data_IF_247504642267
#
_entry.id   IF_247504642267
#
_cell.length_a   1.000
_cell.length_b   1.000
_cell.length_c   1.000
_cell.angle_alpha   90.00
_cell.angle_beta   90.00
_cell.angle_gamma   90.00
#
_symmetry.space_group_name_H-M   'P 1'
#
loop_
_entity.id
_entity.type
_entity.pdbx_description
1 polymer ?
#
# COMPACT_ATOMS: atom_id res chain seq x y z
N UNK A 1 13.38 -23.09 -7.19
CA UNK A 1 13.15 -21.73 -7.68
C UNK A 1 12.50 -20.93 -9.20
N UNK A 2 12.41 -22.05 -10.30
CA UNK A 2 11.80 -21.46 -11.04
C UNK A 2 10.16 -21.21 -11.19
N UNK A 3 9.79 -21.78 -10.18
CA UNK A 3 8.19 -21.20 -10.10
C UNK A 3 7.77 -19.97 -9.74
N UNK A 4 8.79 -19.43 -9.08
CA UNK A 4 8.14 -18.22 -8.30
C UNK A 4 9.40 -16.77 -9.21
N UNK A 5 10.10 -17.45 -9.69
CA UNK A 5 10.61 -16.13 -10.46
C UNK A 5 10.03 -15.50 -11.26
N UNK A 6 8.93 -15.47 -12.01
CA UNK A 6 7.85 -14.87 -12.94
C UNK A 6 7.49 -13.69 -11.50
N UNK A 7 6.98 -14.12 -10.31
CA UNK A 7 6.55 -13.14 -9.70
C UNK A 7 7.64 -12.09 -9.34
N UNK A 8 9.18 -12.61 -9.15
CA UNK A 8 10.07 -11.38 -8.49
C UNK A 8 10.25 -10.57 -9.67
N UNK A 9 10.08 -11.25 -11.41
CA UNK A 9 9.84 -9.70 -12.90
C UNK A 9 9.19 -9.41 -12.35
N UNK A 10 7.74 -9.92 -12.37
CA UNK A 10 6.97 -8.93 -12.16
C UNK A 10 7.35 -7.85 -11.03
N UNK A 11 7.37 -7.65 -9.91
CA UNK A 11 7.51 -6.94 -9.02
C UNK A 11 8.53 -5.88 -9.23
N UNK A 12 9.61 -6.40 -9.81
CA UNK A 12 10.83 -5.69 -10.77
C UNK A 12 10.14 -4.61 -11.79
N UNK A 13 9.91 -5.35 -12.70
CA UNK A 13 8.76 -4.12 -13.88
C UNK A 13 7.98 -2.95 -12.43
N UNK A 14 7.26 -3.54 -12.09
CA UNK A 14 6.27 -2.82 -11.46
C UNK A 14 7.42 -1.63 -10.34
N UNK A 15 8.83 -1.68 -10.29
CA UNK A 15 9.43 -0.77 -9.50
C UNK A 15 9.79 -0.28 -10.67
N UNK A 16 10.80 -0.70 -11.66
CA UNK A 16 11.28 0.27 -12.72
C UNK A 16 10.18 0.85 -13.22
N UNK A 17 8.89 0.45 -13.36
CA UNK A 17 8.03 0.95 -14.28
C UNK A 17 8.29 2.66 -13.08
N UNK A 18 7.70 2.45 -11.62
CA UNK A 18 7.35 3.55 -11.24
C UNK A 18 8.24 4.39 -11.04
N UNK A 19 9.92 3.98 -10.58
CA UNK A 19 10.57 5.17 -10.31
C UNK A 19 11.58 5.55 -11.59
N UNK A 20 11.62 4.77 -12.71
CA UNK A 20 11.59 5.37 -13.69
C UNK A 20 10.72 6.41 -14.45
N UNK A 21 9.48 6.46 -13.93
CA UNK A 21 8.44 7.26 -14.32
C UNK A 21 9.13 8.55 -13.45
N UNK A 22 9.30 8.51 -12.20
CA UNK A 22 9.48 9.15 -11.53
C UNK A 22 11.04 10.05 -11.45
N UNK A 23 11.95 9.33 -12.08
CA UNK A 23 13.13 9.97 -12.46
C UNK A 23 12.86 10.81 -13.82
N UNK A 24 12.12 10.38 -14.53
CA UNK A 24 11.76 11.44 -16.05
C UNK A 24 10.89 12.27 -15.44
N UNK A 25 10.45 12.20 -14.78
CA UNK A 25 9.28 13.33 -14.48
C UNK A 25 10.01 14.48 -13.91
N UNK A 26 11.06 14.27 -12.59
CA UNK A 26 11.80 15.27 -12.24
C UNK A 26 12.54 15.59 -13.13
N UNK A 27 13.37 15.04 -13.88
CA UNK A 27 14.16 15.67 -15.12
C UNK A 27 13.81 16.20 -15.90
N UNK A 28 12.51 16.28 -16.41
CA UNK A 28 11.71 16.92 -17.02
C UNK A 28 10.82 18.39 -16.60
N UNK A 29 10.49 18.09 -15.71
CA UNK A 29 10.00 19.21 -14.45
C UNK A 29 10.91 19.96 -13.75
N UNK A 30 12.24 19.79 -13.85
CA UNK A 30 13.57 20.07 -12.72
C UNK A 30 13.15 22.03 -12.71
N UNK A 31 12.79 22.55 -11.22
CA UNK A 31 12.93 23.80 -10.73
C UNK A 31 11.89 23.87 -10.37
N UNK A 32 10.20 22.86 -10.77
CA UNK A 32 8.96 23.04 -10.37
C UNK A 32 8.27 22.13 -9.32
N UNK A 33 9.13 20.86 -9.13
CA UNK A 33 9.41 19.80 -7.56
C UNK A 33 9.30 20.42 -6.69
N UNK A 34 8.14 20.89 -5.77
CA UNK A 34 7.55 21.32 -5.09
C UNK A 34 7.14 20.41 -3.69
N UNK A 35 7.68 21.05 -2.45
CA UNK A 35 7.02 19.88 -1.54
C UNK A 35 5.86 20.44 -1.28
N UNK A 36 4.48 19.26 -0.70
CA UNK A 36 3.15 19.17 -0.18
C UNK A 36 3.06 20.26 0.24
N UNK A 37 3.74 20.54 1.77
CA UNK A 37 4.06 21.57 2.83
C UNK A 37 4.06 22.98 2.80
N UNK A 38 4.51 23.24 1.28
CA UNK A 38 5.02 24.63 0.53
C UNK A 38 3.67 25.06 -0.31
N UNK A 39 3.47 24.01 -1.17
CA UNK A 39 2.00 24.41 -1.58
C UNK A 39 0.80 24.77 -1.12
N UNK A 40 0.19 23.82 -0.04
CA UNK A 40 -0.79 24.20 1.00
C UNK A 40 -0.95 25.78 1.40
N UNK A 41 0.32 26.90 1.31
CA UNK A 41 0.55 27.90 1.34
C UNK A 41 0.14 29.11 0.69
N UNK A 42 0.27 28.86 -0.76
CA UNK A 42 0.16 29.41 -1.93
C UNK A 42 -0.54 29.68 -2.89
N UNK A 43 -1.63 28.13 -3.05
CA UNK A 43 -2.14 27.62 -3.76
C UNK A 43 -1.90 27.55 -5.64
N UNK A 44 -0.50 27.74 -5.57
CA UNK A 44 0.16 27.43 -6.83
C UNK A 44 -0.20 26.34 -7.81
N UNK A 45 -1.01 25.40 -7.21
CA UNK A 45 -1.56 24.16 -7.98
C UNK A 45 -2.98 24.22 -9.11
N UNK A 46 -3.16 25.83 -8.43
CA UNK A 46 -4.73 26.05 -9.24
C UNK A 46 -4.42 26.45 -10.71
N UNK A 47 -3.38 27.10 -11.14
CA UNK A 47 -3.30 27.90 -12.02
C UNK A 47 -3.36 26.96 -13.93
N UNK A 48 -3.78 26.04 -14.02
CA UNK A 48 -4.35 24.94 -15.10
C UNK A 48 -5.55 24.29 -14.85
N UNK A 49 -6.35 24.92 -15.25
CA UNK A 49 -8.17 24.19 -15.93
C UNK A 49 -8.02 23.11 -16.48
N UNK A 50 -7.13 22.10 -16.39
CA UNK A 50 -7.03 20.64 -17.05
C UNK A 50 -7.42 19.44 -15.86
N UNK A 51 -8.36 18.62 -16.17
CA UNK A 51 -8.94 18.04 -14.93
C UNK A 51 -7.93 16.73 -14.82
N UNK A 52 -7.10 16.82 -15.55
CA UNK A 52 -5.48 16.05 -15.63
C UNK A 52 -4.39 16.90 -15.39
N UNK A 53 -3.42 16.60 -15.08
CA UNK A 53 -1.92 17.33 -14.99
C UNK A 53 -0.95 16.41 -14.28
N UNK A 54 0.36 16.21 -14.87
CA UNK A 54 1.73 15.83 -14.18
C UNK A 54 2.17 17.47 -13.34
N UNK A 55 2.39 17.02 -12.24
CA UNK A 55 3.03 18.18 -11.62
C UNK A 55 3.81 17.31 -10.36
N UNK A 56 4.96 17.60 -9.95
CA UNK A 56 5.95 16.30 -9.06
C UNK A 56 5.67 17.46 -8.21
N UNK A 57 4.99 16.39 -6.73
CA UNK A 57 5.23 17.04 -5.70
C UNK A 57 5.79 16.18 -4.83
N UNK A 58 6.67 16.41 -3.84
CA UNK A 58 6.81 15.68 -2.95
C UNK A 58 5.81 15.51 -1.44
N UNK A 59 5.15 14.74 -1.33
CA UNK A 59 4.25 14.54 0.21
C UNK A 59 5.44 14.09 1.70
N UNK A 60 5.72 15.16 1.66
CA UNK A 60 6.60 15.09 2.88
C UNK A 60 5.86 14.87 4.17
N UNK A 61 4.39 15.05 4.58
CA UNK A 61 3.80 14.91 5.48
C UNK A 61 4.17 14.11 6.88
N UNK A 62 5.06 12.89 6.47
CA UNK A 62 5.78 11.55 7.39
C UNK A 62 7.36 12.23 7.59
N UNK A 63 7.67 12.82 6.91
CA UNK A 63 9.02 13.76 6.98
C UNK A 63 8.98 14.68 8.45
N UNK A 64 7.84 15.90 8.24
CA UNK A 64 7.51 16.74 8.87
C UNK A 64 6.95 16.01 10.17
N UNK A 65 6.18 14.86 10.42
CA UNK A 65 5.96 14.61 11.84
C UNK A 65 7.21 14.01 12.36
N UNK A 66 8.21 13.57 11.40
CA UNK A 66 9.50 12.63 12.14
C UNK A 66 10.35 14.16 12.82
N UNK A 67 10.57 15.28 12.20
CA UNK A 67 11.46 16.40 12.31
C UNK A 67 10.41 16.80 13.84
N UNK A 68 9.38 16.85 13.82
CA UNK A 68 8.62 17.20 15.08
C UNK A 68 8.83 16.41 16.33
N UNK A 69 9.01 15.17 15.99
CA UNK A 69 9.04 14.20 17.22
C UNK A 69 10.86 14.23 17.47
N UNK A 70 11.97 14.33 16.22
CA UNK A 70 13.38 15.27 16.68
C UNK A 70 13.49 15.93 17.08
N UNK A 71 12.64 17.47 16.75
CA UNK A 71 12.66 18.51 17.94
C UNK A 71 12.23 18.20 19.45
N UNK A 72 11.49 17.20 19.55
CA UNK A 72 10.87 16.98 20.75
C UNK A 72 11.53 15.53 21.61
N UNK A 73 12.41 14.76 20.99
CA UNK A 73 12.95 13.93 21.46
C UNK A 73 14.70 13.99 20.91
N UNK A 74 15.69 13.87 22.17
CA UNK A 74 16.79 14.04 21.33
C UNK A 74 17.21 12.92 20.54
N UNK A 75 16.28 12.55 19.85
CA UNK A 75 16.59 11.20 18.80
C UNK A 75 17.28 11.83 17.46
N UNK A 76 18.12 11.54 16.59
CA UNK A 76 18.04 12.01 15.75
C UNK A 76 17.07 11.76 14.09
N UNK A 77 16.83 12.42 13.60
CA UNK A 77 15.88 12.41 12.70
C UNK A 77 15.88 11.25 11.55
N UNK A 78 17.63 10.92 11.20
CA UNK A 78 17.65 9.72 10.75
C UNK A 78 17.77 8.82 11.29
N UNK A 79 17.50 8.69 12.05
CA UNK A 79 16.93 6.91 12.87
C UNK A 79 15.90 7.12 13.23
N UNK A 80 15.41 7.66 13.19
CA UNK A 80 13.50 8.02 13.09
C UNK A 80 13.19 7.61 11.85
N UNK A 81 13.54 8.50 10.85
CA UNK A 81 13.07 7.84 9.38
C UNK A 81 13.62 6.07 9.13
N UNK A 82 14.62 5.64 9.88
CA UNK A 82 14.73 3.86 9.97
C UNK A 82 13.80 3.37 10.37
N UNK A 83 13.45 3.86 11.45
CA UNK A 83 12.45 2.92 12.28
C UNK A 83 11.37 2.63 11.24
N UNK A 84 11.22 3.82 10.73
CA UNK A 84 9.57 4.00 10.26
C UNK A 84 9.40 3.27 8.79
N UNK A 85 10.95 3.39 7.91
CA UNK A 85 10.59 2.43 6.89
C UNK A 85 10.79 0.53 7.45
N UNK A 86 11.57 0.67 8.59
CA UNK A 86 11.71 -0.62 9.26
C UNK A 86 10.36 -0.81 9.79
N UNK A 87 8.95 -0.26 10.00
CA UNK A 87 7.77 -0.74 10.50
C UNK A 87 6.97 -0.89 9.48
N UNK A 88 6.84 -0.39 7.73
CA UNK A 88 7.00 -0.41 6.76
C UNK A 88 7.12 -1.66 6.36
N UNK A 89 8.52 -2.42 6.41
CA UNK A 89 8.97 -3.67 5.84
C UNK A 89 7.80 -4.70 6.95
N UNK A 90 8.13 -4.50 8.44
CA UNK A 90 7.74 -5.15 9.15
C UNK A 90 6.23 -5.53 9.13
N UNK A 91 5.72 -4.26 8.95
CA UNK A 91 3.97 -4.48 8.30
C UNK A 91 3.47 -5.39 6.71
N UNK A 92 4.34 -5.04 6.24
CA UNK A 92 4.31 -5.21 4.44
C UNK A 92 4.97 -6.86 4.53
N UNK A 93 5.75 -7.44 5.29
CA UNK A 93 6.02 -9.02 5.67
C UNK A 93 5.04 -9.26 6.55
N UNK A 94 4.37 -8.59 7.50
CA UNK A 94 3.41 -9.14 7.89
C UNK A 94 2.28 -9.65 7.18
N UNK A 95 1.58 -8.20 6.58
CA UNK A 95 0.34 -8.40 5.88
C UNK A 95 0.23 -9.60 4.94
N UNK A 96 1.50 -9.82 3.58
CA UNK A 96 1.93 -11.04 2.88
C UNK A 96 1.64 -12.29 4.08
N UNK A 97 2.41 -12.59 4.93
CA UNK A 97 2.50 -13.80 5.99
C UNK A 97 0.88 -14.12 5.57
N UNK A 98 0.32 -12.75 6.48
CA UNK A 98 -1.10 -13.29 6.59
C UNK A 98 -2.31 -13.93 5.40
N UNK A 99 -1.70 -12.96 4.31
CA UNK A 99 -2.42 -13.34 3.38
C UNK A 99 -1.67 -14.87 2.31
N UNK A 100 -0.46 -14.91 2.26
CA UNK A 100 0.08 -16.30 1.99
C UNK A 100 -0.38 -17.16 2.98
N UNK A 101 -0.96 -17.79 4.34
CA UNK A 101 -1.30 -18.15 5.68
C UNK A 101 -2.93 -18.41 5.09
N UNK A 102 -3.82 -17.48 4.51
CA UNK A 102 -4.85 -17.53 4.30
C UNK A 102 -4.95 -18.34 2.54
N UNK A 103 -3.92 -17.89 1.79
CA UNK A 103 -3.63 -18.61 0.72
C UNK A 103 -3.45 -20.20 0.77
N UNK A 104 -2.63 -20.68 1.58
CA UNK A 104 -2.17 -22.30 1.93
C UNK A 104 -2.76 -22.93 2.70
N UNK A 105 -3.98 -22.37 3.64
CA UNK A 105 -4.85 -23.16 4.17
C UNK A 105 -5.98 -23.09 3.11
N UNK A 106 -6.50 -22.21 2.41
CA UNK A 106 -7.43 -22.55 0.91
C UNK A 106 -6.86 -23.35 0.09
N UNK A 107 -5.49 -23.61 -0.02
CA UNK A 107 -4.93 -24.80 -1.32
C UNK A 107 -5.28 -26.27 -1.40
N UNK A 108 -6.32 -26.79 -0.62
CA UNK A 108 -6.83 -27.88 -0.39
C UNK A 108 -8.35 -28.13 -0.24
N UNK A 109 -8.50 -26.71 -1.01
CA UNK A 109 -10.48 -27.01 -1.16
C UNK A 109 -10.22 -25.99 -2.82
N UNK A 110 -11.79 -26.08 -2.93
CA UNK A 110 -12.16 -25.32 -4.28
C UNK A 110 -11.43 -24.24 -4.38
N UNK A 111 -11.52 -23.42 -3.52
CA UNK A 111 -10.68 -21.89 -3.35
C UNK A 111 -9.22 -22.08 -3.55
N UNK A 112 -8.81 -23.11 -4.28
CA UNK A 112 -7.32 -22.97 -4.83
C UNK A 112 -7.46 -21.99 -6.14
N UNK A 113 -8.49 -22.08 -6.71
CA UNK A 113 -9.02 -21.62 -8.03
C UNK A 113 -8.51 -20.17 -8.03
N UNK A 114 -8.45 -19.33 -6.67
CA UNK A 114 -8.18 -17.90 -6.60
C UNK A 114 -6.65 -17.94 -6.55
N UNK A 115 -5.53 -18.66 -6.86
CA UNK A 115 -4.41 -18.59 -6.69
C UNK A 115 -3.47 -17.76 -7.11
N UNK A 116 -4.28 -17.14 -8.35
CA UNK A 116 -3.57 -16.27 -9.47
C UNK A 116 -4.22 -14.61 -8.68
N UNK A 117 -5.25 -14.54 -8.28
CA UNK A 117 -5.25 -13.62 -7.72
C UNK A 117 -4.77 -12.85 -6.50
N UNK A 118 -4.16 -14.13 -6.09
CA UNK A 118 -3.34 -13.85 -4.43
C UNK A 118 -2.35 -13.56 -4.70
N UNK A 119 -1.76 -14.00 -5.57
CA UNK A 119 -0.41 -13.93 -6.37
C UNK A 119 -0.30 -12.55 -6.86
N UNK A 120 -1.12 -12.08 -7.48
CA UNK A 120 -1.37 -11.17 -8.14
C UNK A 120 -1.27 -9.91 -6.89
N UNK A 121 -2.36 -9.61 -6.12
CA UNK A 121 -2.23 -9.01 -4.66
C UNK A 121 -1.14 -8.73 -4.09
N UNK A 122 -0.40 -10.18 -3.80
CA UNK A 122 1.36 -10.48 -3.00
C UNK A 122 1.99 -9.43 -4.11
N UNK A 123 2.22 -9.33 -5.38
CA UNK A 123 3.34 -8.38 -6.43
C UNK A 123 3.07 -7.06 -6.30
N UNK A 124 1.67 -6.80 -5.78
CA UNK A 124 1.30 -5.57 -5.98
C UNK A 124 1.73 -4.66 -4.68
N UNK A 125 1.23 -5.03 -3.76
CA UNK A 125 1.89 -4.88 -2.57
C UNK A 125 3.10 -4.88 -1.85
N UNK A 126 3.66 -5.81 -2.22
CA UNK A 126 5.35 -5.86 -2.48
C UNK A 126 6.05 -5.01 -3.36
N UNK A 127 5.80 -4.57 -4.68
CA UNK A 127 6.12 -3.59 -5.53
C UNK A 127 5.87 -1.79 -5.12
N UNK A 128 4.49 -1.47 -4.37
CA UNK A 128 4.17 -0.25 -3.72
C UNK A 128 5.13 -0.16 -2.41
N UNK A 129 5.31 -1.61 -1.07
CA UNK A 129 5.82 -0.82 -0.20
C UNK A 129 7.24 -0.75 -0.60
N UNK A 130 7.85 -1.60 -1.64
CA UNK A 130 9.52 -1.11 -1.88
C UNK A 130 9.46 0.34 -2.41
N UNK A 131 8.71 0.79 -3.33
CA UNK A 131 8.35 2.07 -4.10
C UNK A 131 8.46 3.35 -2.87
N UNK A 132 7.28 3.23 -2.35
CA UNK A 132 7.43 4.20 -1.54
C UNK A 132 7.65 4.16 -0.24
N UNK A 133 7.84 3.02 0.29
CA UNK A 133 7.84 2.85 1.89
C UNK A 133 9.73 2.23 1.99
N UNK A 134 9.92 2.27 0.67
CA UNK A 134 11.94 2.31 0.87
C UNK A 134 12.23 3.50 0.29
N UNK A 135 12.13 3.22 -1.60
CA UNK A 135 13.03 3.81 -2.48
C UNK A 135 12.42 4.76 -1.91
N UNK A 136 11.53 5.57 -2.32
CA UNK A 136 10.87 7.05 -2.19
C UNK A 136 11.41 7.65 -1.05
N UNK A 137 11.07 7.20 0.52
CA UNK A 137 11.34 7.44 1.86
C UNK A 137 12.86 7.96 1.40
N UNK A 138 14.38 6.98 1.00
CA UNK A 138 15.70 7.11 1.07
C UNK A 138 15.76 8.73 0.27
N UNK A 139 15.10 8.37 -1.36
CA UNK A 139 15.67 9.39 -2.13
C UNK A 139 15.23 10.50 -2.14
N UNK A 140 13.61 10.97 -1.77
CA UNK A 140 13.04 12.16 -1.78
C UNK A 140 12.89 12.50 -0.03
N UNK A 141 12.91 11.83 0.80
CA UNK A 141 12.80 12.07 1.86
C UNK A 141 10.54 12.09 2.21
N UNK A 142 10.10 11.50 1.42
CA UNK A 142 8.74 11.59 1.27
C UNK A 142 7.95 10.55 0.11
N UNK A 143 6.99 10.56 -0.38
CA UNK A 143 7.00 9.98 -1.64
C UNK A 143 6.26 10.82 -2.51
N UNK A 144 7.15 10.99 -3.58
CA UNK A 144 6.92 11.40 -4.89
C UNK A 144 5.99 11.32 -5.69
N UNK A 145 5.35 11.82 -5.83
CA UNK A 145 3.62 11.93 -6.39
C UNK A 145 3.71 12.89 -7.86
N UNK A 146 2.67 12.58 -8.92
CA UNK A 146 3.14 13.63 -10.02
C UNK A 146 1.91 13.78 -10.91
N UNK A 147 1.01 12.48 -10.98
CA UNK A 147 -0.22 12.83 -11.10
C UNK A 147 -1.09 13.73 -10.76
N UNK A 148 -1.69 14.60 -11.18
CA UNK A 148 -2.77 15.62 -9.94
C UNK A 148 -4.19 15.52 -11.21
N UNK A 149 -5.00 15.01 -10.49
CA UNK A 149 -6.53 15.76 -10.44
C UNK A 149 -6.70 16.66 -10.01
N UNK A 150 -7.42 17.32 -10.49
CA UNK A 150 -8.20 18.71 -10.48
C UNK A 150 -9.75 18.92 -10.55
N UNK A 151 -10.21 18.86 -9.63
CA UNK A 151 -11.69 19.37 -9.78
C UNK A 151 -12.35 20.40 -9.03
N UNK A 152 -13.74 21.10 -9.25
CA UNK A 152 -14.01 22.49 -8.58
C UNK A 152 -14.86 21.87 -8.09
N UNK A 153 -15.76 22.22 -6.73
CA UNK A 153 -16.82 21.73 -5.65
C UNK A 153 -17.09 23.42 -5.32
N UNK A 154 -18.12 23.01 -4.71
CA UNK A 154 -18.57 24.41 -4.07
C UNK A 154 -18.55 23.96 -2.70
N UNK A 155 -18.24 24.66 -1.75
CA UNK A 155 -18.44 24.32 -0.13
C UNK A 155 -19.69 25.53 0.22
N UNK A 156 -20.65 25.30 1.13
CA UNK A 156 -21.17 26.02 1.83
C UNK A 156 -20.58 26.44 2.90
N UNK A 157 -19.83 27.96 3.19
CA UNK A 157 -19.67 28.02 4.84
C UNK A 157 -20.77 29.49 5.44
N UNK A 158 -21.81 29.01 5.84
CA UNK A 158 -22.93 29.34 6.64
C UNK A 158 -24.25 29.35 5.37
N UNK A 159 -24.29 31.14 4.85
CA UNK A 159 -25.19 31.61 4.21
C UNK A 159 -24.80 31.62 2.51
N UNK A 160 -22.98 31.52 2.42
CA UNK A 160 -22.64 31.69 1.12
C UNK A 160 -22.04 30.30 0.78
N UNK A 161 -22.15 30.33 -0.57
CA UNK A 161 -22.00 28.85 -1.26
C UNK A 161 -20.35 29.57 -1.94
N UNK A 162 -19.11 28.89 -1.68
CA UNK A 162 -17.52 29.58 -2.01
C UNK A 162 -17.03 28.59 -3.23
N UNK A 163 -16.92 28.31 -4.24
CA UNK A 163 -16.24 27.59 -5.19
C UNK A 163 -14.81 27.36 -4.49
N UNK A 164 -15.02 26.14 -4.65
CA UNK A 164 -13.45 25.61 -3.94
C UNK A 164 -12.92 24.50 -5.17
N UNK A 165 -11.42 24.71 -5.13
CA UNK A 165 -10.50 23.80 -5.98
C UNK A 165 -10.24 22.36 -5.11
N UNK A 166 -10.77 21.42 -5.62
CA UNK A 166 -9.99 20.03 -4.56
C UNK A 166 -8.37 19.73 -5.83
N UNK A 167 -8.14 19.06 -5.16
CA UNK A 167 -6.70 18.68 -6.16
C UNK A 167 -6.56 17.14 -5.11
N UNK A 168 -6.19 15.79 -5.82
CA UNK A 168 -5.93 14.49 -5.57
C UNK A 168 -4.15 14.28 -6.74
N UNK A 169 -3.15 14.17 -5.64
CA UNK A 169 -1.93 13.74 -6.39
C UNK A 169 -1.96 12.58 -5.96
N UNK A 170 -1.22 11.61 -6.89
CA UNK A 170 -0.82 10.24 -6.95
C UNK A 170 0.19 9.68 -7.48
N UNK A 171 0.68 8.88 -7.42
CA UNK A 171 1.69 8.49 -8.48
C UNK A 171 1.39 6.73 -8.81
N UNK A 172 2.35 5.62 -9.32
CA UNK A 172 1.94 4.54 -9.88
C UNK A 172 1.90 3.58 -8.42
N UNK A 173 2.85 3.75 -7.78
CA UNK A 173 2.32 3.07 -6.39
C UNK A 173 0.91 2.66 -5.63
N UNK A 174 0.18 4.38 -6.12
CA UNK A 174 -0.94 4.29 -5.14
C UNK A 174 -2.18 3.78 -6.48
N UNK A 175 -1.88 3.51 -7.70
CA UNK A 175 -2.56 3.09 -8.49
C UNK A 175 -2.35 1.31 -8.22
N UNK A 176 -1.12 1.03 -7.80
CA UNK A 176 -0.76 -0.68 -7.39
C UNK A 176 -1.65 -0.78 -6.63
N UNK A 177 -1.91 -0.22 -5.32
CA UNK A 177 -2.55 -0.10 -4.38
C UNK A 177 -4.01 0.49 -4.46
N UNK A 178 -4.41 0.57 -5.10
CA UNK A 178 -6.06 0.67 -5.86
C UNK A 178 -6.34 -0.74 -6.18
N UNK A 179 -5.79 -0.83 -7.11
CA UNK A 179 -5.58 -2.28 -7.85
C UNK A 179 -5.88 -3.45 -7.25
N UNK A 180 -4.64 -3.69 -6.16
CA UNK A 180 -4.51 -4.44 -5.05
C UNK A 180 -5.81 -4.75 -3.95
N UNK A 181 -5.91 -3.35 -3.75
CA UNK A 181 -7.59 -3.44 -3.13
C UNK A 181 -8.47 -4.00 -3.91
N UNK A 182 -8.74 -3.64 -4.88
CA UNK A 182 -10.27 -4.20 -5.40
C UNK A 182 -9.79 -5.59 -6.05
N UNK A 183 -9.25 -5.70 -5.59
CA UNK A 183 -8.15 -7.71 -6.23
C UNK A 183 -8.81 -8.15 -4.37
N UNK A 184 -7.83 -7.96 -3.66
CA UNK A 184 -8.41 -8.60 -2.59
C UNK A 184 -10.02 -8.36 -2.32
N UNK A 185 -10.54 -7.51 -2.07
CA UNK A 185 -12.38 -6.96 -1.94
C UNK A 185 -13.23 -7.93 -2.88
N UNK A 186 -12.42 -8.54 -4.40
CA UNK A 186 -12.95 -8.99 -5.21
C UNK A 186 -12.41 -10.76 -4.49
N UNK A 187 -11.65 -10.90 -4.47
CA UNK A 187 -10.88 -12.27 -3.78
C UNK A 187 -11.84 -12.88 -2.23
N UNK A 188 -12.43 -11.76 -1.22
CA UNK A 188 -13.01 -11.72 -0.48
C UNK A 188 -14.43 -12.61 -0.50
N UNK A 189 -15.05 -11.55 -1.37
CA UNK A 189 -16.52 -12.08 -2.25
C UNK A 189 -16.50 -13.42 -2.70
N UNK A 190 -14.87 -13.48 -3.52
CA UNK A 190 -15.16 -15.01 -4.15
C UNK A 190 -14.78 -16.20 -3.21
N UNK A 191 -14.33 -15.72 -1.80
CA UNK A 191 -13.72 -16.86 -0.56
C UNK A 191 -15.12 -17.11 0.16
N UNK A 192 -15.95 -15.61 -0.16
CA UNK A 192 -17.22 -15.83 1.02
C UNK A 192 -18.54 -17.06 0.16
N UNK A 193 -18.30 -16.15 -1.26
CA UNK A 193 -19.16 -17.72 -1.94
C UNK A 193 -18.78 -19.11 -1.86
N UNK A 194 -17.03 -19.72 -2.06
CA UNK A 194 -16.99 -20.89 -2.33
C UNK A 194 -16.96 -21.55 -0.76
N UNK A 195 -17.00 -20.59 0.24
CA UNK A 195 -17.36 -21.18 1.73
C UNK A 195 -18.55 -21.08 2.03
N UNK A 196 -19.23 -20.48 1.52
CA UNK A 196 -20.90 -21.32 1.60
C UNK A 196 -21.02 -22.51 0.70
N UNK A 197 -20.68 -22.31 -0.19
CA UNK A 197 -21.13 -23.82 -0.72
C UNK A 197 -20.05 -25.39 -0.68
N UNK A 198 -19.36 -25.10 0.39
CA UNK A 198 -18.76 -26.11 1.61
C UNK A 198 -20.06 -27.19 1.99
N UNK A 199 -19.87 -27.87 2.29
CA UNK A 199 -20.46 -29.11 3.45
C UNK A 199 -20.45 -28.78 4.79
N UNK A 200 -20.81 -29.64 5.82
CA UNK A 200 -20.91 -29.12 6.92
C UNK A 200 -19.59 -30.06 7.38
N UNK A 201 -19.26 -30.75 6.74
CA UNK A 201 -17.99 -31.80 6.97
C UNK A 201 -16.72 -30.64 7.03
N UNK A 202 -16.78 -30.52 5.72
CA UNK A 202 -15.33 -29.53 4.73
C UNK A 202 -15.32 -27.96 5.46
N UNK A 203 -16.62 -27.43 6.26
CA UNK A 203 -16.49 -26.60 7.18
C UNK A 203 -15.92 -26.55 8.33
N UNK A 204 -15.98 -27.84 8.95
CA UNK A 204 -15.16 -28.56 10.35
C UNK A 204 -14.04 -28.77 10.05
N UNK A 205 -13.30 -29.16 9.00
CA UNK A 205 -12.19 -29.70 8.88
C UNK A 205 -11.26 -28.25 8.17
N UNK A 206 -11.75 -27.69 7.48
CA UNK A 206 -11.15 -26.44 7.25
C UNK A 206 -10.89 -25.63 8.76
N UNK A 207 -11.86 -25.39 9.25
CA UNK A 207 -11.87 -25.10 11.16
C UNK A 207 -10.69 -25.67 11.71
N UNK A 208 -10.59 -27.11 11.83
CA UNK A 208 -9.96 -27.85 12.71
C UNK A 208 -8.65 -27.79 11.93
N UNK A 209 -8.34 -27.74 10.58
CA UNK A 209 -7.06 -27.32 10.32
C UNK A 209 -6.69 -25.79 10.68
N UNK A 210 -7.20 -24.89 10.79
CA UNK A 210 -7.21 -23.68 10.94
C UNK A 210 -6.62 -23.72 12.61
N UNK A 211 -7.49 -24.24 13.71
CA UNK A 211 -7.15 -23.99 15.17
C UNK A 211 -6.04 -24.54 15.04
N UNK A 212 -5.35 -25.96 14.97
CA UNK A 212 -4.22 -26.68 14.98
C UNK A 212 -2.89 -25.82 14.22
N UNK A 213 -3.31 -25.02 13.19
CA UNK A 213 -2.37 -24.17 12.83
C UNK A 213 -1.69 -23.12 13.53
N UNK A 214 -3.21 -22.45 13.85
CA UNK A 214 -2.76 -21.37 14.63
C UNK A 214 -1.71 -21.86 15.80
N UNK A 215 -2.04 -22.99 16.45
CA UNK A 215 -1.44 -23.50 17.70
C UNK A 215 -0.17 -24.00 16.95
N UNK A 216 0.23 -24.28 15.93
CA UNK A 216 1.73 -24.69 15.40
C UNK A 216 2.25 -23.35 15.30
N UNK A 217 2.01 -22.28 14.66
CA UNK A 217 2.90 -21.27 14.45
C UNK A 217 3.02 -20.10 15.72
N UNK A 218 2.09 -20.42 16.87
CA UNK A 218 2.27 -19.90 18.12
C UNK A 218 3.11 -20.38 19.35
N UNK A 219 3.28 -21.79 19.05
CA UNK A 219 3.81 -22.99 19.85
C UNK A 219 2.89 -22.83 21.03
N UNK A 220 1.77 -22.27 21.16
CA UNK A 220 0.72 -22.87 22.07
C UNK A 220 0.64 -24.31 22.37
N UNK A 221 1.35 -24.35 23.30
CA UNK A 221 1.29 -25.88 23.94
C UNK A 221 -0.13 -26.39 24.18
N UNK A 222 -0.87 -27.12 23.69
CA UNK A 222 -2.37 -27.75 24.25
C UNK A 222 -1.74 -27.94 25.48
N UNK A 223 -2.55 -27.43 26.15
CA UNK A 223 -3.26 -27.97 27.88
C UNK A 223 -3.57 -29.38 27.51
N UNK A 224 -2.78 -30.12 27.74
CA UNK A 224 -3.37 -31.39 27.95
C UNK A 224 -3.64 -31.35 29.18
N UNK A 225 -4.63 -32.41 29.76
CA UNK A 225 -5.03 -31.69 30.84
C UNK A 225 -4.39 -32.27 31.73
N UNK A 226 -4.06 -31.89 33.00
CA UNK A 226 -3.96 -32.08 34.33
C UNK A 226 -4.66 -33.65 34.73
N UNK A 227 -4.81 -34.76 34.64
CA UNK A 227 -5.39 -35.52 34.92
C UNK A 227 -4.97 -35.44 36.42
#
# INVERSE_FOLDING_TARGET
MKKYIKYIIIIFCLIMLDQGTKLVVVNYYDGDVVFASDTDNNGDIISNYSTFSIYPIVNDSTRQELMQKSLNSSKNINLLIFVDVAKIIVFAFAFNLVLYWIFRNLSKYKIKKHAGLMSSILCLNVAAAICGGIIDRIFWGGTLDFMCITWKSTELMGEQSIATYNYFIFDFKDVYLWISGALFALFIILFVIDYFKLSKAEKKELDKHFVNRIKSVFRLKSKKGID
#
